data_IF_926202965788
#
_entry.id   IF_926202965788
#
_cell.length_a   1.000
_cell.length_b   1.000
_cell.length_c   1.000
_cell.angle_alpha   90.00
_cell.angle_beta   90.00
_cell.angle_gamma   90.00
#
_symmetry.space_group_name_H-M   'P 1'
#
loop_
_entity.id
_entity.type
_entity.pdbx_description
1 polymer ?
#
# COMPACT_ATOMS: atom_id res chain seq x y z
N UNK A 1 -13.76 -10.51 12.09
CA UNK A 1 -12.09 -10.67 11.96
C UNK A 1 -11.70 -9.63 10.60
N UNK A 2 -11.30 -8.58 11.21
CA UNK A 2 -11.09 -7.67 10.36
C UNK A 2 -9.87 -7.21 10.46
N UNK A 3 -9.09 -7.12 9.06
CA UNK A 3 -7.99 -6.25 8.90
C UNK A 3 -8.16 -4.56 9.08
N UNK A 4 -7.83 -3.85 9.87
CA UNK A 4 -8.36 -2.29 9.74
C UNK A 4 -7.46 -2.23 8.98
N UNK A 5 -7.40 -1.27 8.29
CA UNK A 5 -6.83 0.09 7.22
C UNK A 5 -7.23 0.99 7.68
N UNK A 6 -6.03 1.64 8.00
CA UNK A 6 -5.93 3.39 8.82
C UNK A 6 -5.07 3.80 7.99
N UNK A 7 -5.28 4.76 6.80
CA UNK A 7 -5.25 5.92 6.27
C UNK A 7 -5.31 7.17 6.95
N UNK A 8 -3.94 7.74 7.14
CA UNK A 8 -3.83 8.91 7.84
C UNK A 8 -2.82 10.23 6.94
N UNK A 9 -3.48 10.95 6.03
CA UNK A 9 -2.95 11.78 5.39
C UNK A 9 -2.63 12.92 6.53
N UNK A 10 -1.36 13.23 6.09
CA UNK A 10 -0.56 14.79 6.50
C UNK A 10 -0.24 15.72 5.14
N UNK A 11 -1.09 16.89 4.94
CA UNK A 11 -0.34 17.57 4.69
C UNK A 11 0.49 18.24 4.78
N UNK A 12 1.99 18.11 4.77
CA UNK A 12 2.88 19.06 5.61
C UNK A 12 3.25 20.17 4.51
N UNK A 13 3.14 21.33 5.01
CA UNK A 13 3.26 22.80 4.11
C UNK A 13 4.59 22.60 3.53
N UNK A 14 5.15 22.10 2.37
CA UNK A 14 6.37 21.65 1.79
C UNK A 14 6.14 20.76 0.87
N UNK A 15 5.26 19.89 0.90
CA UNK A 15 4.69 18.46 0.21
C UNK A 15 4.21 18.87 -1.10
N UNK A 16 4.44 19.11 -2.01
CA UNK A 16 3.68 19.16 -3.35
C UNK A 16 2.25 18.10 -3.74
N UNK A 17 2.33 17.06 -3.03
CA UNK A 17 1.49 15.68 -2.90
C UNK A 17 1.78 15.60 -1.56
N UNK A 18 -0.19 15.55 -0.75
CA UNK A 18 -0.05 14.79 0.74
C UNK A 18 0.12 13.50 0.68
N UNK A 19 0.97 13.34 1.85
CA UNK A 19 1.40 11.89 1.87
C UNK A 19 0.73 11.04 2.83
N UNK A 20 -0.23 9.98 2.30
CA UNK A 20 -0.92 9.21 2.86
C UNK A 20 -0.30 8.11 3.41
N UNK A 21 0.11 7.68 5.09
CA UNK A 21 0.35 6.69 5.83
C UNK A 21 -0.28 5.73 5.91
N UNK A 22 -0.36 4.53 5.18
CA UNK A 22 -1.49 3.63 5.18
C UNK A 22 -0.95 2.32 6.72
N UNK A 23 -1.48 2.05 7.26
CA UNK A 23 -0.65 1.36 8.65
C UNK A 23 -2.18 0.01 8.18
N UNK A 24 -0.88 -1.05 8.32
CA UNK A 24 -1.49 -2.28 8.54
C UNK A 24 -1.22 -3.21 9.96
N UNK A 25 -2.66 -2.74 10.55
CA UNK A 25 -2.40 -3.44 12.18
C UNK A 25 -3.10 -4.82 12.48
N UNK A 26 -2.30 -5.79 12.21
CA UNK A 26 -2.63 -6.61 12.51
C UNK A 26 -3.38 -6.80 14.05
N UNK A 27 -4.86 -7.38 14.44
CA UNK A 27 -5.13 -7.33 15.68
C UNK A 27 -5.30 -8.85 16.14
N UNK A 28 -4.52 -9.95 15.53
CA UNK A 28 -4.63 -11.19 15.56
C UNK A 28 -3.06 -12.12 16.43
N UNK A 29 -3.44 -12.62 17.07
CA UNK A 29 -1.89 -13.59 16.79
C UNK A 29 -1.26 -13.99 15.69
N UNK A 30 -0.06 -14.31 15.86
CA UNK A 30 0.61 -14.66 14.83
C UNK A 30 0.29 -16.23 14.29
N UNK A 31 -0.58 -16.73 15.12
CA UNK A 31 -0.82 -18.00 15.52
C UNK A 31 -1.88 -18.85 13.88
N UNK A 32 -2.34 -17.89 12.56
CA UNK A 32 -2.64 -18.09 11.87
C UNK A 32 -1.48 -17.51 10.61
N UNK A 33 -0.57 -18.31 10.00
CA UNK A 33 -0.08 -17.93 8.81
C UNK A 33 -0.77 -17.41 8.00
N UNK A 34 -1.12 -15.98 7.77
CA UNK A 34 -1.51 -16.04 6.33
C UNK A 34 -0.71 -15.58 4.96
N UNK A 35 -1.43 -16.00 4.36
CA UNK A 35 -0.62 -15.89 2.84
C UNK A 35 0.40 -14.76 2.42
N UNK A 36 -0.50 -13.73 3.32
CA UNK A 36 0.26 -12.24 2.84
C UNK A 36 0.18 -11.36 4.37
N UNK A 37 0.92 -10.86 4.24
CA UNK A 37 1.46 -10.34 6.04
C UNK A 37 2.05 -9.30 5.25
N UNK A 38 1.08 -7.97 4.80
CA UNK A 38 1.45 -6.47 4.43
C UNK A 38 2.11 -5.93 5.40
N UNK A 39 3.00 -5.38 5.38
CA UNK A 39 3.55 -4.56 6.81
C UNK A 39 3.82 -2.79 6.58
N UNK A 40 3.68 -2.60 4.93
CA UNK A 40 4.18 -1.27 4.78
C UNK A 40 3.55 -1.20 3.19
N UNK A 41 3.60 0.00 2.51
CA UNK A 41 2.86 0.49 1.55
C UNK A 41 3.64 1.67 0.85
N UNK A 42 3.85 2.40 -0.35
CA UNK A 42 4.57 3.50 -0.70
C UNK A 42 3.24 3.80 -1.97
N UNK A 43 3.06 5.59 -1.99
CA UNK A 43 2.79 5.93 -2.99
C UNK A 43 3.52 6.58 -3.83
N UNK A 44 3.51 6.48 -5.11
CA UNK A 44 4.78 7.40 -6.12
C UNK A 44 3.99 7.22 -7.94
N UNK A 45 4.11 7.74 -8.21
CA UNK A 45 4.66 7.42 -10.05
C UNK A 45 5.77 6.53 -9.97
N UNK A 46 5.59 5.38 -10.32
CA UNK A 46 6.93 4.31 -10.48
C UNK A 46 7.06 4.12 -11.79
N UNK A 47 6.10 4.32 -12.99
CA UNK A 47 6.14 3.98 -14.25
C UNK A 47 6.26 4.94 -14.87
N UNK A 48 6.23 6.27 -14.48
CA UNK A 48 6.50 7.56 -15.33
C UNK A 48 4.92 8.25 -16.35
N UNK A 49 3.69 7.24 -15.89
CA UNK A 49 2.34 7.73 -16.13
C UNK A 49 1.78 9.08 -16.02
N UNK A 50 2.47 9.78 -14.84
CA UNK A 50 1.59 10.82 -14.23
C UNK A 50 -0.07 10.21 -13.37
N UNK A 51 0.37 8.88 -12.97
CA UNK A 51 -1.00 8.15 -12.48
C UNK A 51 -0.47 7.46 -10.79
N UNK A 52 -1.32 8.25 -9.86
CA UNK A 52 -0.37 7.20 -8.37
C UNK A 52 -0.74 5.73 -8.53
N UNK A 53 0.60 5.10 -8.42
CA UNK A 53 1.01 3.57 -8.20
C UNK A 53 0.87 3.26 -6.28
N UNK A 54 0.97 1.90 -6.39
CA UNK A 54 0.68 1.71 -4.84
C UNK A 54 1.63 0.39 -4.40
N UNK A 55 2.62 0.57 -3.82
CA UNK A 55 3.90 -0.57 -3.75
C UNK A 55 3.07 -1.25 -2.40
N UNK A 56 3.34 -2.66 -2.25
CA UNK A 56 2.99 -3.03 -0.70
C UNK A 56 4.65 -4.32 -0.66
N UNK A 57 4.63 -3.90 0.43
CA UNK A 57 5.70 -4.87 1.25
C UNK A 57 5.12 -6.18 1.87
N UNK A 58 4.65 -7.68 0.95
CA UNK A 58 4.51 -8.87 2.08
C UNK A 58 5.43 -9.65 2.55
N UNK A 59 5.50 -9.34 4.03
CA UNK A 59 6.41 -10.13 4.43
C UNK A 59 6.33 -11.92 4.89
N UNK A 60 4.87 -12.07 4.72
CA UNK A 60 4.58 -13.28 4.62
C UNK A 60 5.00 -14.39 3.38
N UNK A 61 4.74 -13.60 2.26
CA UNK A 61 5.03 -14.30 1.26
C UNK A 61 6.23 -13.66 0.48
N UNK A 62 6.86 -13.05 1.01
CA UNK A 62 8.53 -12.63 0.74
C UNK A 62 8.49 -12.15 -0.55
N UNK A 63 7.56 -10.94 -1.00
CA UNK A 63 7.14 -10.79 -2.20
C UNK A 63 7.40 -8.62 -1.53
N UNK A 64 6.87 -7.91 -2.93
CA UNK A 64 6.72 -7.03 -3.53
C UNK A 64 5.98 -6.85 -3.89
N UNK A 65 4.52 -6.31 -4.02
CA UNK A 65 3.14 -6.30 -4.96
C UNK A 65 2.97 -5.03 -5.56
N UNK A 66 3.23 -4.57 -6.97
CA UNK A 66 2.93 -3.19 -7.34
C UNK A 66 2.18 -3.36 -8.07
N UNK A 67 1.16 -2.57 -8.24
CA UNK A 67 0.05 -1.88 -8.55
C UNK A 67 -0.19 -0.85 -9.42
N UNK A 68 -0.47 -0.72 -10.53
CA UNK A 68 -0.36 0.67 -11.58
C UNK A 68 -1.40 1.04 -11.64
N UNK A 69 -1.52 2.19 -11.26
CA UNK A 69 -2.87 3.68 -11.32
C UNK A 69 -3.17 3.67 -12.87
N UNK A 70 -5.03 3.79 -13.28
CA UNK A 70 -4.97 4.36 -14.49
C UNK A 70 -5.80 5.62 -13.96
N UNK A 71 -5.29 6.62 -13.34
CA UNK A 71 -5.88 8.03 -13.30
C UNK A 71 -7.45 7.97 -12.68
N UNK A 72 -7.72 6.85 -12.91
CA UNK A 72 -9.83 7.12 -12.67
C UNK A 72 -10.16 6.74 -10.92
N UNK A 73 -8.74 6.25 -10.68
CA UNK A 73 -9.00 5.85 -9.44
C UNK A 73 -8.89 4.17 -9.52
N UNK A 74 -8.80 3.70 -10.54
CA UNK A 74 -8.73 2.08 -10.28
C UNK A 74 -7.42 1.77 -10.61
N UNK A 75 -7.13 0.56 -10.62
CA UNK A 75 -5.29 -0.30 -10.26
C UNK A 75 -5.71 -1.45 -11.22
N UNK A 76 -4.39 -1.84 -11.47
CA UNK A 76 -4.24 -2.88 -12.50
C UNK A 76 -4.07 -4.19 -11.31
N UNK A 77 -3.52 -4.70 -11.84
CA UNK A 77 -3.61 -6.51 -11.13
C UNK A 77 -2.34 -6.37 -10.41
N UNK A 78 -1.66 -6.71 -9.61
CA UNK A 78 -0.70 -6.18 -8.93
C UNK A 78 0.46 -7.00 -9.84
N UNK A 79 1.56 -7.03 -9.91
CA UNK A 79 3.17 -7.77 -10.57
C UNK A 79 3.54 -7.84 -8.99
N UNK A 80 4.23 -8.86 -8.95
CA UNK A 80 5.27 -9.62 -7.88
C UNK A 80 6.56 -10.04 -8.43
#
# INVERSE_FOLDING_TARGET
>A
MTVGILIICVAAPKQSVPKCDVNFKSMIPDLIHYKYDPRSLAIGDFNDDNWPDIVVVNYAADNIAIYFGYGNGSMESPIT
#
